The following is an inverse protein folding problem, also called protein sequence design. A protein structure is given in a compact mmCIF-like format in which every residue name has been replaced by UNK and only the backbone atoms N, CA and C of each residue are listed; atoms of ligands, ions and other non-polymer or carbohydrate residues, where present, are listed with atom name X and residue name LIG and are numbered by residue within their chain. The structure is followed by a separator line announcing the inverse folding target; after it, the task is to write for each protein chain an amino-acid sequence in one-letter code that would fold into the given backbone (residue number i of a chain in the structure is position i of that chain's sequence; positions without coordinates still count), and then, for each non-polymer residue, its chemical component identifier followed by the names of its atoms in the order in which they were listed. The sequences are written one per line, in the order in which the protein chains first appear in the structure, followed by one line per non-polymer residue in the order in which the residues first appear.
data_IF_391226240902
#
_entry.id   IF_391226240902
#
_cell.length_a   1.000
_cell.length_b   1.000
_cell.length_c   1.000
_cell.angle_alpha   90.00
_cell.angle_beta   90.00
_cell.angle_gamma   90.00
#
_symmetry.space_group_name_H-M   'P 1'
#
loop_
_entity.id
_entity.type
_entity.pdbx_description
1 polymer ?
#
# COMPACT_ATOMS: atom_id res chain seq x y z
N UNK A 1 7.39 -10.60 8.23
CA UNK A 1 6.78 -8.74 9.11
C UNK A 1 6.20 -9.05 10.21
N UNK A 2 6.08 -8.46 10.76
CA UNK A 2 5.89 -8.10 12.35
C UNK A 2 4.15 -7.53 12.26
N UNK A 3 3.49 -7.43 13.54
CA UNK A 3 2.12 -7.16 13.51
C UNK A 3 2.15 -5.76 13.47
N UNK A 4 3.27 -4.35 13.56
CA UNK A 4 3.30 -3.31 13.47
C UNK A 4 3.96 -2.71 12.35
N UNK A 5 4.25 -3.61 11.53
CA UNK A 5 4.62 -3.01 9.43
C UNK A 5 3.28 -2.91 8.87
N UNK A 6 3.70 -1.80 8.30
CA UNK A 6 3.02 -1.00 7.70
C UNK A 6 3.33 -1.56 6.25
N UNK A 7 2.07 -2.10 4.95
CA UNK A 7 2.55 -2.84 3.96
C UNK A 7 2.17 -1.48 2.88
N UNK A 8 2.62 -1.24 1.60
CA UNK A 8 2.14 -0.57 0.67
C UNK A 8 1.99 -1.44 -0.41
N UNK A 9 0.87 -1.26 -1.62
CA UNK A 9 0.57 -1.57 -2.65
C UNK A 9 0.74 -0.38 -3.77
N UNK A 10 1.85 -1.13 -4.80
CA UNK A 10 2.45 -0.14 -5.45
C UNK A 10 1.94 -1.27 -7.34
N UNK A 11 2.28 -0.03 -7.86
CA UNK A 11 2.21 -0.79 -9.18
C UNK A 11 0.95 -1.85 -9.74
N UNK A 12 1.67 -2.79 -9.80
CA UNK A 12 0.80 -4.56 -10.03
C UNK A 12 0.61 -5.22 -8.49
N UNK A 13 0.75 -4.68 -7.56
CA UNK A 13 0.39 -5.10 -5.54
C UNK A 13 -0.59 -4.73 -5.51
N UNK A 14 -1.41 -3.66 -6.54
CA UNK A 14 -2.89 -3.44 -6.57
C UNK A 14 -3.57 -4.47 -6.42
N UNK A 15 -3.09 -5.74 -7.24
CA UNK A 15 -4.02 -6.33 -7.42
C UNK A 15 -4.19 -7.30 -6.55
N UNK A 16 -3.63 -7.41 -5.45
CA UNK A 16 -3.40 -8.30 -3.89
C UNK A 16 -5.17 -8.05 -3.41
N UNK A 17 -5.68 -9.04 -2.90
CA UNK A 17 -6.85 -9.56 -2.79
C UNK A 17 -6.69 -10.08 -1.23
N UNK A 18 -5.51 -10.50 -0.48
CA UNK A 18 -4.65 -11.14 0.38
C UNK A 18 -5.97 -10.28 1.66
N UNK A 19 -6.29 -10.75 2.72
CA UNK A 19 -6.20 -10.65 4.26
C UNK A 19 -5.12 -10.46 4.87
N UNK A 20 -4.42 -9.23 4.53
CA UNK A 20 -2.95 -8.83 5.79
C UNK A 20 -3.58 -8.62 7.48
N UNK A 21 -2.86 -9.28 8.36
CA UNK A 21 -3.45 -8.42 9.56
C UNK A 21 -2.46 -6.87 9.99
N UNK A 22 -1.62 -6.88 8.85
CA UNK A 22 -0.91 -5.28 9.10
C UNK A 22 -1.95 -4.22 8.94
N UNK A 23 -1.60 -3.12 8.74
CA UNK A 23 -1.96 -2.32 8.04
C UNK A 23 -1.26 -1.84 6.47
N UNK A 24 -2.78 -1.77 5.55
CA UNK A 24 -2.14 -1.80 4.56
C UNK A 24 -2.59 -1.02 3.56
N UNK A 25 -1.53 0.23 3.04
CA UNK A 25 -1.95 1.24 2.09
C UNK A 25 -1.73 1.08 0.60
N UNK A 26 -2.20 1.93 -0.26
CA UNK A 26 -2.32 1.52 -1.54
C UNK A 26 -1.92 3.03 -2.55
N UNK A 27 -1.14 2.94 -3.29
CA UNK A 27 -1.15 4.46 -4.13
C UNK A 27 -2.50 4.36 -4.72
N UNK A 28 -3.34 5.65 -4.93
CA UNK A 28 -4.22 5.86 -5.40
C UNK A 28 -4.24 5.76 -6.53
N UNK A 29 -3.37 6.74 -7.42
CA UNK A 29 -3.16 6.72 -9.00
C UNK A 29 -2.53 6.01 -9.38
N UNK A 30 -1.86 4.50 -8.86
CA UNK A 30 -2.08 3.46 -9.07
C UNK A 30 -3.65 2.21 -9.80
N UNK A 31 -4.21 2.46 -8.39
CA UNK A 31 -5.20 1.96 -8.05
C UNK A 31 -6.53 2.66 -9.47
N UNK A 32 -6.52 4.07 -9.64
CA UNK A 32 -6.99 4.45 -10.60
C UNK A 32 -6.90 4.16 -12.24
N UNK A 33 -5.58 3.96 -12.45
CA UNK A 33 -5.13 3.83 -13.41
C UNK A 33 -5.59 2.66 -14.07
N UNK A 34 -5.48 1.36 -13.13
CA UNK A 34 -6.25 0.31 -13.28
C UNK A 34 -7.57 0.07 -13.00
N UNK A 35 -7.85 0.76 -12.52
CA UNK A 35 -9.97 0.62 -12.60
C UNK A 35 -9.70 0.01 -11.52
N UNK A 36 -9.30 -0.29 -10.18
CA UNK A 36 -9.68 -1.23 -9.21
C UNK A 36 -10.24 -1.03 -7.83
N UNK A 37 -9.99 0.57 -7.62
CA UNK A 37 -10.34 1.32 -6.18
C UNK A 37 -11.54 0.91 -5.75
N UNK A 38 -12.88 0.26 -6.25
CA UNK A 38 -13.82 -0.48 -5.52
C UNK A 38 -13.24 -1.49 -5.03
N UNK A 39 -12.69 -2.11 -5.32
CA UNK A 39 -12.27 -3.82 -4.94
C UNK A 39 -10.96 -3.75 -4.21
N UNK A 40 -10.52 -2.68 -3.67
CA UNK A 40 -9.15 -2.58 -2.54
C UNK A 40 -9.77 -2.00 -0.76
N UNK A 41 -11.29 -3.02 -0.77
CA UNK A 41 -11.83 -2.65 0.77
C UNK A 41 -10.62 -2.76 1.87
N UNK A 42 -11.06 -2.17 2.50
CA UNK A 42 -10.04 -2.51 4.11
C UNK A 42 -8.54 -1.68 4.00
N UNK A 43 -8.30 -1.26 2.49
CA UNK A 43 -6.90 -0.29 2.71
C UNK A 43 -7.04 0.96 2.57
N UNK A 44 -6.12 1.64 3.43
CA UNK A 44 -5.93 3.11 3.10
C UNK A 44 -5.34 3.40 1.73
N UNK A 45 -5.66 4.05 0.48
CA UNK A 45 -5.60 5.40 -0.33
C UNK A 45 -4.46 6.06 0.52
N UNK A 46 -3.30 5.98 -0.51
CA UNK A 46 -2.59 6.96 -0.10
C UNK A 46 -2.40 7.61 -1.59
N UNK A 47 -1.61 9.43 -1.72
CA UNK A 47 -0.70 9.89 -2.48
C UNK A 47 0.84 10.02 -2.55
N UNK A 48 1.12 10.22 -3.54
CA UNK A 48 3.05 10.10 -3.51
C UNK A 48 3.43 11.02 -2.71
N UNK A 49 2.75 11.67 -2.15
CA UNK A 49 3.38 12.66 -0.96
C UNK A 49 3.03 11.90 0.46
N UNK A 50 2.28 11.36 0.84
CA UNK A 50 2.30 10.02 1.76
C UNK A 50 3.13 9.68 2.37
N UNK A 51 2.97 8.63 0.81
CA UNK A 51 4.28 7.88 0.16
C UNK A 51 5.64 8.13 1.01
N UNK A 52 5.73 9.11 0.12
CA UNK A 52 7.66 9.86 0.82
C UNK A 52 7.21 9.69 2.38
N UNK A 53 6.40 10.48 2.89
CA UNK A 53 6.23 10.89 4.29
C UNK A 53 6.19 9.12 5.03
N UNK A 54 5.57 8.69 4.70
CA UNK A 54 5.46 7.16 4.97
C UNK A 54 7.20 6.15 5.24
N UNK A 55 7.33 6.83 4.24
CA UNK A 55 8.88 6.07 3.90
C UNK A 55 9.83 7.01 4.85
N UNK A 56 9.29 8.13 5.37
CA UNK A 56 10.46 8.86 5.95
C UNK A 56 10.12 8.45 7.65
N UNK A 57 8.83 8.07 7.52
CA UNK A 57 8.52 7.02 9.03
C UNK A 57 8.97 6.09 9.53
N UNK A 58 9.42 5.47 8.64
CA UNK A 58 9.96 4.03 9.05
C UNK A 58 11.56 4.08 8.70
N UNK A 59 12.34 2.96 10.00
CA UNK A 59 13.82 3.34 9.65
C UNK A 59 13.55 2.26 9.13
N UNK A 60 13.13 1.35 8.16
CA UNK A 60 14.04 0.17 7.11
C UNK A 60 12.18 -0.44 6.62
N UNK A 61 12.61 -0.26 4.94
CA UNK A 61 12.13 -0.59 3.64
C UNK A 61 12.43 -1.53 3.53
N UNK A 62 11.26 -2.48 3.06
CA UNK A 62 11.64 -3.85 2.60
C UNK A 62 10.90 -3.72 1.11
N UNK A 63 11.33 -4.07 0.10
CA UNK A 63 11.25 -3.93 -1.06
C UNK A 63 10.74 -5.54 -1.82
N UNK A 64 9.60 -5.70 -2.63
CA UNK A 64 9.66 -6.77 -2.87
C UNK A 64 9.35 -6.86 -4.43
N UNK A 65 10.43 -7.30 -4.97
CA UNK A 65 10.58 -7.15 -6.36
C UNK A 65 9.67 -8.29 -7.27
#
# INVERSE_FOLDING_TARGET
MGPNDEVLLAQDGIYNQLALKQQVHYLAEDATARGVSNRLVNKTAINYEQFVELTLKHSRIIKWV
#
